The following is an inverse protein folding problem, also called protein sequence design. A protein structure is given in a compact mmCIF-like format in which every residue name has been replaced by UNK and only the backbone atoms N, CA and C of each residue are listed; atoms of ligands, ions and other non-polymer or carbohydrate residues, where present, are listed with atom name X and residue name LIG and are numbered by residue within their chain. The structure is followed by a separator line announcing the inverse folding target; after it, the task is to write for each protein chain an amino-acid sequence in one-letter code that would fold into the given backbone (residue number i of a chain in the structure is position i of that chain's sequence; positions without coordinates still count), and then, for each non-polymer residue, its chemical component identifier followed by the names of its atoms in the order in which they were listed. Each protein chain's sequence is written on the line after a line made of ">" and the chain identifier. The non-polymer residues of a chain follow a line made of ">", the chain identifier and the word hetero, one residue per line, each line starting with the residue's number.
data_IF_169232637144
#
_entry.id   IF_169232637144
#
_cell.length_a   1.000
_cell.length_b   1.000
_cell.length_c   1.000
_cell.angle_alpha   90.00
_cell.angle_beta   90.00
_cell.angle_gamma   90.00
#
_symmetry.space_group_name_H-M   'P 1'
#
loop_
_entity.id
_entity.type
_entity.pdbx_description
1 polymer ?
#
# COMPACT_ATOMS: atom_id res chain seq x y z
N UNK A 1 12.03 -15.24 1.60
CA UNK A 1 10.32 -15.52 1.23
C UNK A 1 9.95 -15.51 0.06
N UNK A 2 9.52 -17.05 -0.57
CA UNK A 2 9.14 -16.79 -1.65
C UNK A 2 7.55 -17.33 -1.30
N UNK A 3 6.56 -16.64 -2.36
CA UNK A 3 5.35 -16.44 -2.93
C UNK A 3 5.31 -16.92 -4.43
N UNK A 4 3.92 -17.71 -4.31
CA UNK A 4 3.75 -18.22 -5.88
C UNK A 4 2.23 -17.92 -5.97
N UNK A 5 1.72 -16.88 -6.96
CA UNK A 5 0.38 -16.36 -6.82
C UNK A 5 -0.31 -17.17 -8.30
N UNK A 6 -1.55 -17.58 -7.89
CA UNK A 6 -2.60 -18.07 -8.72
C UNK A 6 -3.37 -17.51 -9.05
N UNK A 7 -4.28 -16.79 -9.99
CA UNK A 7 -5.76 -16.40 -10.62
C UNK A 7 -6.17 -17.22 -11.22
N UNK A 8 -7.34 -17.44 -11.08
CA UNK A 8 -8.61 -18.15 -11.24
C UNK A 8 -9.78 -17.71 -11.72
N UNK A 9 -10.60 -18.14 -12.68
CA UNK A 9 -11.70 -17.07 -12.89
C UNK A 9 -13.13 -17.31 -12.03
N UNK A 10 -12.85 -18.05 -10.88
CA UNK A 10 -13.99 -18.42 -10.46
C UNK A 10 -13.55 -19.57 -9.00
N UNK A 11 -14.91 -19.25 -8.31
CA UNK A 11 -14.34 -19.78 -6.80
C UNK A 11 -14.34 -21.23 -7.26
N UNK A 12 -15.00 -22.29 -8.03
CA UNK A 12 -15.22 -23.50 -8.49
C UNK A 12 -13.93 -24.25 -8.44
N UNK A 13 -13.54 -23.41 -9.52
CA UNK A 13 -11.73 -23.64 -9.72
C UNK A 13 -10.82 -23.64 -8.75
N UNK A 14 -10.91 -22.22 -8.15
CA UNK A 14 -10.45 -21.85 -6.66
C UNK A 14 -10.38 -23.15 -5.73
N UNK A 15 -11.31 -23.40 -5.07
CA UNK A 15 -11.82 -24.77 -4.52
C UNK A 15 -11.31 -25.76 -5.08
N UNK A 16 -11.16 -26.38 -5.95
CA UNK A 16 -10.49 -27.55 -6.58
C UNK A 16 -9.27 -27.18 -6.60
N UNK A 17 -8.44 -26.30 -6.82
CA UNK A 17 -7.08 -26.11 -7.04
C UNK A 17 -6.49 -25.85 -5.97
N UNK A 18 -7.41 -25.66 -4.67
CA UNK A 18 -7.11 -26.01 -3.34
C UNK A 18 -6.99 -27.38 -2.84
N UNK A 19 -8.13 -27.84 -2.92
CA UNK A 19 -8.14 -29.30 -2.45
C UNK A 19 -6.94 -30.00 -3.59
N UNK A 20 -6.84 -30.10 -4.72
CA UNK A 20 -5.48 -30.60 -5.21
C UNK A 20 -4.63 -30.38 -4.63
N UNK A 21 -3.85 -29.19 -4.44
CA UNK A 21 -2.83 -28.81 -3.23
C UNK A 21 -2.91 -29.38 -1.99
N UNK A 22 -3.83 -29.51 -1.21
CA UNK A 22 -4.16 -30.16 0.28
C UNK A 22 -3.59 -32.00 -0.83
N UNK A 23 -4.59 -32.72 -1.51
CA UNK A 23 -4.38 -34.04 -1.60
C UNK A 23 -2.96 -34.36 -2.11
N UNK A 24 -2.27 -33.24 -2.73
CA UNK A 24 -0.74 -33.61 -2.90
C UNK A 24 -0.05 -33.24 -1.77
N UNK A 25 -0.21 -33.29 -0.22
CA UNK A 25 0.00 -33.24 0.98
C UNK A 25 0.62 -31.64 1.57
N UNK A 26 0.76 -30.71 0.13
CA UNK A 26 1.25 -29.60 0.64
C UNK A 26 0.85 -28.93 2.20
N UNK A 27 1.71 -28.42 3.01
CA UNK A 27 1.33 -27.45 4.05
C UNK A 27 0.37 -26.91 3.80
N UNK A 28 -1.46 -26.49 4.31
CA UNK A 28 -2.33 -25.67 4.27
C UNK A 28 -1.77 -24.17 4.86
N UNK A 29 -1.40 -24.47 5.59
CA UNK A 29 -0.70 -23.09 6.54
C UNK A 29 0.06 -22.09 5.54
N UNK A 30 0.33 -22.46 4.77
CA UNK A 30 1.02 -22.09 3.52
C UNK A 30 0.27 -21.58 2.63
N UNK A 31 -0.80 -21.81 2.07
CA UNK A 31 -1.65 -21.82 1.24
C UNK A 31 -2.81 -21.05 1.51
N UNK A 32 -3.06 -19.60 0.99
CA UNK A 32 -4.38 -19.15 1.47
C UNK A 32 -5.25 -18.96 0.14
N UNK A 33 -6.59 -18.51 0.01
CA UNK A 33 -7.65 -18.47 -1.00
C UNK A 33 -7.84 -16.76 -1.13
N UNK A 34 -7.88 -16.25 -1.74
CA UNK A 34 -8.27 -14.82 -1.68
C UNK A 34 -9.55 -14.65 -2.44
N UNK A 35 -10.62 -14.02 -2.39
CA UNK A 35 -11.91 -13.51 -3.38
C UNK A 35 -12.78 -13.75 -2.42
N UNK A 36 -13.78 -13.22 -2.50
CA UNK A 36 -15.68 -12.85 -2.47
C UNK A 36 -15.60 -14.50 -1.46
N UNK A 37 -16.06 -14.47 0.04
CA UNK A 37 -16.50 -15.12 0.69
C UNK A 37 -15.04 -16.12 1.24
N UNK A 38 -14.09 -15.25 1.01
CA UNK A 38 -12.35 -16.04 1.62
C UNK A 38 -12.16 -14.68 2.62
N UNK A 39 -10.88 -15.07 2.31
CA UNK A 39 -10.25 -13.52 2.77
C UNK A 39 -9.72 -12.71 1.69
N UNK A 40 -10.02 -11.30 2.31
CA UNK A 40 -10.01 -10.09 1.23
C UNK A 40 -8.53 -9.77 1.13
N UNK A 41 -8.51 -9.16 0.29
CA UNK A 41 -7.06 -8.29 -0.41
C UNK A 41 -6.63 -7.20 0.76
N UNK A 42 -7.45 -6.86 1.30
CA UNK A 42 -6.64 -5.86 2.63
C UNK A 42 -6.19 -6.54 3.78
N UNK A 43 -6.72 -8.59 4.23
CA UNK A 43 -6.59 -8.94 5.24
C UNK A 43 -5.44 -9.88 5.24
N UNK A 44 -5.22 -9.80 3.54
CA UNK A 44 -4.16 -10.92 3.43
C UNK A 44 -2.69 -9.72 3.09
N UNK A 45 -2.93 -8.46 3.31
CA UNK A 45 -1.99 -7.21 3.13
C UNK A 45 -1.26 -7.22 2.01
N UNK A 46 -2.69 -7.29 0.76
CA UNK A 46 -2.27 -6.80 -0.39
C UNK A 46 -3.16 -4.60 -0.20
N UNK A 47 -2.29 -4.03 0.31
CA UNK A 47 -2.83 -3.18 0.59
C UNK A 47 -2.65 -2.19 -0.46
N UNK A 48 -4.14 -1.52 -0.65
CA UNK A 48 -3.94 -0.45 -2.24
C UNK A 48 -3.09 1.20 -1.74
N UNK A 49 -2.44 0.95 -2.48
CA UNK A 49 -0.94 2.18 -2.44
C UNK A 49 -1.56 3.46 -2.58
N UNK A 50 -3.05 3.72 -2.62
CA UNK A 50 -3.74 4.59 -2.75
C UNK A 50 -4.09 5.25 -1.19
N UNK A 51 -4.46 4.17 -1.06
CA UNK A 51 -4.77 4.46 0.89
C UNK A 51 -3.47 4.71 1.79
N UNK A 52 -2.54 3.65 1.26
CA UNK A 52 -1.53 3.90 2.42
C UNK A 52 -0.79 5.23 2.15
N UNK A 53 -1.22 5.86 0.93
CA UNK A 53 -0.53 7.25 0.43
C UNK A 53 -1.49 7.98 0.89
N UNK A 54 -2.97 7.88 0.93
CA UNK A 54 -3.85 9.09 1.88
C UNK A 54 -3.85 8.81 3.11
N UNK A 55 -3.22 8.02 3.87
CA UNK A 55 -2.72 8.26 5.15
C UNK A 55 -1.73 8.44 5.66
N UNK A 56 -0.82 8.86 4.95
CA UNK A 56 0.53 9.21 5.07
C UNK A 56 0.30 10.47 4.70
N UNK A 57 -0.44 10.93 3.33
CA UNK A 57 -0.86 12.55 3.89
C UNK A 57 -1.42 13.30 4.52
N UNK A 58 -2.57 12.48 5.57
CA UNK A 58 -3.40 12.86 6.42
C UNK A 58 -2.34 12.91 7.80
N UNK A 59 -1.68 12.00 7.85
CA UNK A 59 -0.36 11.67 9.26
C UNK A 59 0.37 13.40 8.77
N UNK A 60 0.66 13.41 7.80
CA UNK A 60 2.10 14.19 7.46
C UNK A 60 1.18 15.53 7.50
N UNK A 61 -0.10 15.88 7.33
CA UNK A 61 -0.62 17.36 7.35
C UNK A 61 -1.38 17.55 8.14
N UNK A 62 -1.53 16.55 9.58
CA UNK A 62 -1.49 17.05 10.81
C UNK A 62 -0.58 17.91 11.06
N UNK A 63 0.30 17.53 11.37
CA UNK A 63 2.14 17.85 11.73
C UNK A 63 2.32 19.07 10.87
N UNK A 64 2.22 19.16 10.24
CA UNK A 64 3.43 19.40 8.99
C UNK A 64 2.23 21.10 8.64
N UNK A 65 0.66 21.14 8.80
CA UNK A 65 -0.70 22.07 8.71
C UNK A 65 0.17 23.05 9.84
N UNK A 66 -0.05 22.82 11.56
CA UNK A 66 -0.22 23.86 12.33
C UNK A 66 1.34 24.07 12.36
N UNK A 67 2.80 23.23 12.16
CA UNK A 67 3.73 23.47 12.53
C UNK A 67 3.87 24.43 10.91
N UNK A 68 3.77 24.87 9.93
CA UNK A 68 3.67 25.55 8.76
C UNK A 68 3.18 26.92 9.31
N UNK A 69 1.98 26.78 9.36
CA UNK A 69 1.47 28.37 10.25
C UNK A 69 2.04 28.79 11.00
N UNK A 70 3.09 27.73 11.98
CA UNK A 70 3.01 29.01 13.11
C UNK A 70 4.56 29.26 12.51
N UNK A 71 5.07 28.82 11.80
CA UNK A 71 6.65 28.65 10.77
C UNK A 71 6.62 30.21 10.22
N UNK A 72 5.42 30.31 9.38
CA UNK A 72 5.05 31.62 8.58
C UNK A 72 4.78 32.58 9.50
N UNK A 73 4.09 32.28 10.62
CA UNK A 73 3.63 33.46 11.55
C UNK A 73 4.87 34.28 12.07
N UNK A 74 5.66 33.31 12.32
CA UNK A 74 7.20 33.82 13.55
C UNK A 74 7.96 34.69 11.62
N UNK A 75 7.87 33.73 10.86
CA UNK A 75 8.97 34.12 9.95
C UNK A 75 8.31 36.21 9.56
N UNK A 76 7.16 35.99 9.09
CA UNK A 76 6.23 37.18 9.07
C UNK A 76 6.18 38.52 10.38
N UNK A 77 6.34 38.03 11.67
CA UNK A 77 6.84 38.90 12.65
C UNK A 77 8.03 39.02 12.77
N UNK A 78 9.09 38.17 12.03
CA UNK A 78 10.38 38.57 12.33
C UNK A 78 10.93 39.62 10.83
N UNK A 79 10.22 39.15 9.63
CA UNK A 79 11.15 40.28 8.30
C UNK A 79 9.72 41.33 8.54
N UNK A 80 8.80 41.13 9.28
CA UNK A 80 7.87 42.53 8.90
C UNK A 80 7.29 42.75 7.43
N UNK A 81 7.37 41.90 6.41
CA UNK A 81 6.88 42.10 5.40
C UNK A 81 5.09 42.33 5.87
N UNK A 82 4.76 43.29 4.83
CA UNK A 82 3.32 43.77 4.81
C UNK A 82 3.02 42.98 3.21
N UNK A 83 2.55 42.16 3.39
CA UNK A 83 1.71 41.26 2.76
C UNK A 83 0.44 41.59 2.09
N UNK A 84 -0.54 42.42 2.74
CA UNK A 84 -1.55 43.73 2.55
C UNK A 84 -1.60 44.78 3.61
N UNK A 85 -0.99 45.64 2.71
CA UNK A 85 -0.69 47.02 2.97
C UNK A 85 -1.70 47.60 3.58
N UNK A 86 -1.77 48.07 4.20
CA UNK A 86 -3.00 49.14 5.30
C UNK A 86 -3.66 47.94 6.36
N UNK A 87 -3.41 46.67 6.09
CA UNK A 87 -4.47 45.86 7.14
C UNK A 87 -4.02 45.99 8.95
N UNK A 88 -2.62 46.03 9.09
CA UNK A 88 -2.05 46.50 10.53
C UNK A 88 -1.02 44.73 10.67
N UNK A 89 0.14 45.32 11.41
CA UNK A 89 0.44 44.04 11.56
C UNK A 89 0.36 42.51 11.84
N UNK A 90 -1.08 42.78 13.17
CA UNK A 90 -1.29 41.53 13.31
C UNK A 90 -2.30 40.58 12.17
N UNK A 91 -2.80 40.99 11.45
CA UNK A 91 -3.33 40.77 10.35
C UNK A 91 -2.30 40.55 9.30
N UNK A 92 -1.28 40.87 9.12
CA UNK A 92 -0.18 40.36 8.35
C UNK A 92 0.45 39.11 8.60
N UNK A 93 0.60 39.32 9.92
CA UNK A 93 1.37 37.84 10.41
C UNK A 93 0.31 36.64 10.88
N UNK A 94 -0.87 36.79 10.36
CA UNK A 94 -2.17 35.81 10.42
C UNK A 94 -2.02 35.29 9.10
N UNK A 95 -1.93 36.38 8.01
CA UNK A 95 -1.84 36.23 6.69
C UNK A 95 -0.34 35.02 5.67
N UNK A 96 0.29 35.42 6.96
CA UNK A 96 1.87 34.99 7.02
C UNK A 96 1.94 32.90 7.46
N UNK A 97 0.75 33.14 8.30
CA UNK A 97 1.04 32.04 9.24
C UNK A 97 -0.16 31.04 7.98
N UNK A 98 -0.68 31.21 7.14
CA UNK A 98 -1.72 30.74 6.50
C UNK A 98 -0.87 30.45 5.26
N UNK A 99 0.08 31.63 4.74
CA UNK A 99 0.78 30.68 3.35
C UNK A 99 1.98 29.50 3.89
N UNK A 100 2.31 29.31 5.27
CA UNK A 100 3.04 28.88 5.91
C UNK A 100 2.04 27.17 5.96
N UNK A 101 1.34 27.35 6.71
CA UNK A 101 0.02 26.62 6.62
C UNK A 101 -0.33 25.71 5.11
N UNK A 102 -0.41 26.54 4.18
CA UNK A 102 -0.46 26.19 2.65
C UNK A 102 0.99 25.19 2.02
N UNK A 103 1.69 26.34 2.49
CA UNK A 103 3.26 25.15 2.67
C UNK A 103 3.23 24.02 2.88
N UNK A 104 2.59 23.85 4.13
CA UNK A 104 2.78 22.63 4.71
C UNK A 104 1.65 21.45 4.35
N UNK A 105 0.87 21.82 4.05
CA UNK A 105 -0.24 20.85 2.96
C UNK A 105 0.44 20.71 2.00
N UNK A 106 0.80 21.16 1.07
CA UNK A 106 1.61 21.19 -0.06
C UNK A 106 2.80 19.81 0.19
N UNK A 107 3.71 20.04 1.50
CA UNK A 107 4.93 19.39 1.80
C UNK A 107 4.33 17.96 1.93
N UNK A 108 3.12 18.04 2.82
CA UNK A 108 2.43 16.44 3.27
C UNK A 108 1.92 15.99 2.36
N UNK A 109 1.51 16.65 1.13
CA UNK A 109 0.96 15.82 -0.40
C UNK A 109 2.30 15.09 -0.87
N UNK A 110 2.84 16.17 -1.51
CA UNK A 110 4.28 15.48 -2.13
C UNK A 110 5.16 14.27 -0.99
N UNK A 111 5.30 14.86 0.20
CA UNK A 111 5.90 13.55 0.47
C UNK A 111 4.88 12.32 1.45
N UNK A 112 4.21 12.95 1.43
CA UNK A 112 2.98 11.85 1.77
C UNK A 112 2.47 10.80 0.46
N UNK A 113 2.19 11.87 -0.57
CA UNK A 113 1.31 11.24 -1.16
C UNK A 113 2.39 10.74 -2.74
N UNK A 114 3.51 11.59 -3.10
CA UNK A 114 4.08 11.55 -4.44
C UNK A 114 5.24 10.69 -4.17
N UNK A 115 6.15 10.69 -2.57
CA UNK A 115 7.00 9.68 -2.37
C UNK A 115 6.14 8.29 -2.51
N UNK A 116 5.13 8.34 -1.52
CA UNK A 116 4.52 7.30 -0.97
C UNK A 116 3.94 6.28 -1.90
N UNK A 117 3.50 6.91 -3.12
CA UNK A 117 3.06 6.05 -4.72
C UNK A 117 4.08 5.90 -5.36
N UNK A 118 5.41 5.93 -5.52
CA UNK A 118 6.63 5.87 -6.40
C UNK A 118 7.06 4.55 -5.71
N UNK A 119 7.19 4.84 -4.30
CA UNK A 119 7.76 3.35 -3.73
C UNK A 119 7.02 2.70 -3.33
N UNK A 120 5.55 2.63 -3.39
CA UNK A 120 4.59 1.61 -3.21
C UNK A 120 4.36 0.53 -4.09
N UNK A 121 5.27 -0.49 -4.81
CA UNK A 121 4.98 -1.94 -4.69
C UNK A 121 3.54 -2.17 -5.90
N UNK A 122 4.04 -1.71 -7.43
CA UNK A 122 2.86 -2.06 -8.84
C UNK A 122 2.73 -3.52 -8.82
N UNK A 123 3.08 -4.38 -7.77
CA UNK A 123 2.63 -5.76 -7.74
C UNK A 123 0.85 -5.98 -7.00
N UNK A 124 0.93 -5.17 -6.33
CA UNK A 124 0.03 -6.19 -5.54
C UNK A 124 -1.50 -5.20 -6.66
N UNK A 125 -1.33 -3.86 -7.02
CA UNK A 125 -2.24 -3.05 -7.50
C UNK A 125 -3.14 -4.19 -8.69
N UNK A 126 -2.50 -5.06 -9.43
CA UNK A 126 -2.84 -6.03 -10.61
C UNK A 126 -3.94 -6.99 -9.62
N UNK A 127 -3.47 -7.44 -8.69
CA UNK A 127 -3.73 -8.58 -8.06
C UNK A 127 -5.55 -8.00 -7.54
N UNK A 128 -5.33 -6.66 -6.87
CA UNK A 128 -6.43 -6.13 -6.01
C UNK A 128 -7.36 -6.19 -7.26
N UNK A 129 -7.30 -5.54 -8.56
CA UNK A 129 -7.81 -5.43 -9.20
C UNK A 129 -8.79 -6.61 -10.07
N UNK A 130 -7.62 -7.58 -10.20
CA UNK A 130 -8.63 -8.87 -10.14
C UNK A 130 -9.33 -9.46 -8.95
N UNK A 131 -9.05 -9.49 -8.06
CA UNK A 131 -10.03 -9.55 -6.87
C UNK A 131 -11.41 -8.88 -6.69
N UNK A 132 -11.14 -7.14 -7.16
CA UNK A 132 -11.90 -6.48 -7.38
C UNK A 132 -13.41 -6.95 -8.66
N UNK A 133 -12.48 -7.68 -9.76
CA UNK A 133 -13.05 -8.13 -10.60
C UNK A 133 -14.11 -9.27 -10.86
N UNK A 134 -14.04 -9.96 -9.06
CA UNK A 134 -14.47 -11.25 -8.90
C UNK A 134 -13.87 -12.36 -8.97
N UNK A 135 -12.50 -12.43 -9.43
CA UNK A 135 -11.58 -13.30 -9.49
C UNK A 135 -10.93 -13.81 -8.13
N UNK A 136 -10.55 -14.84 -8.37
CA UNK A 136 -9.59 -15.60 -6.97
C UNK A 136 -8.18 -15.59 -7.28
N UNK A 137 -7.76 -15.61 -6.02
CA UNK A 137 -6.55 -15.98 -6.14
C UNK A 137 -5.53 -17.11 -4.91
N UNK A 138 -5.17 -18.27 -5.55
CA UNK A 138 -4.31 -19.17 -4.62
C UNK A 138 -3.03 -18.38 -4.36
N UNK A 139 -2.47 -18.11 -2.73
CA UNK A 139 -1.26 -17.57 -2.67
C UNK A 139 -0.24 -19.02 -2.10
N UNK A 140 0.79 -19.28 -2.31
CA UNK A 140 1.43 -20.18 -2.20
C UNK A 140 2.58 -19.54 -1.13
N UNK A 141 3.46 -19.82 0.28
CA UNK A 141 3.79 -18.70 0.68
C UNK A 141 4.87 -19.78 1.45
N UNK A 142 5.84 -20.18 1.13
CA UNK A 142 7.16 -20.90 1.18
C UNK A 142 8.40 -20.86 0.73
N UNK A 143 9.35 -22.20 0.80
CA UNK A 143 10.45 -22.60 0.17
C UNK A 143 10.44 -22.49 -1.10
N UNK A 144 10.98 -22.19 -1.97
CA UNK A 144 11.65 -22.39 -3.40
C UNK A 144 10.92 -23.62 -3.61
N UNK A 145 11.15 -24.92 -3.00
CA UNK A 145 11.37 -26.12 -2.96
C UNK A 145 9.38 -26.40 -3.06
N UNK A 146 8.83 -25.47 -1.83
CA UNK A 146 7.04 -25.78 -2.02
C UNK A 146 6.35 -25.00 -3.16
N UNK A 147 7.06 -23.76 -3.73
CA UNK A 147 6.47 -23.07 -5.39
C UNK A 147 6.38 -24.03 -6.21
N UNK A 148 7.57 -24.50 -6.14
CA UNK A 148 8.09 -25.34 -6.82
C UNK A 148 6.92 -26.72 -7.22
N UNK A 149 6.76 -27.60 -6.31
CA UNK A 149 5.67 -28.02 -6.18
C UNK A 149 4.28 -28.16 -6.29
N UNK A 150 4.09 -26.47 -6.15
CA UNK A 150 2.96 -26.53 -6.19
C UNK A 150 2.41 -25.57 -7.85
N UNK A 151 3.26 -25.25 -8.47
CA UNK A 151 3.28 -25.28 -9.78
C UNK A 151 2.74 -25.94 -10.76
N UNK A 152 3.36 -26.88 -10.91
CA UNK A 152 2.62 -28.05 -11.94
C UNK A 152 1.34 -28.48 -11.44
N UNK A 153 1.28 -28.78 -9.85
CA UNK A 153 -0.38 -29.13 -9.31
C UNK A 153 -1.16 -27.25 -10.21
N UNK A 154 -0.98 -26.28 -9.62
CA UNK A 154 -1.75 -25.28 -10.01
C UNK A 154 -2.34 -25.62 -12.02
N UNK A 155 -0.91 -25.39 -12.63
CA UNK A 155 -1.30 -25.13 -14.00
C UNK A 155 -2.21 -26.04 -14.60
N UNK A 156 -2.78 -27.29 -13.86
CA UNK A 156 -3.68 -28.15 -14.62
C UNK A 156 -4.78 -27.64 -14.07
N UNK A 157 -5.33 -26.70 -13.79
CA UNK A 157 -6.48 -26.10 -13.89
C UNK A 157 -6.50 -24.46 -14.69
N UNK A 158 -7.57 -23.59 -15.35
CA UNK A 158 -7.82 -22.90 -16.33
C UNK A 158 -7.30 -21.53 -15.59
N UNK A 159 -6.14 -21.26 -15.39
CA UNK A 159 -5.46 -20.02 -14.73
C UNK A 159 -5.30 -18.82 -15.39
N UNK A 160 -6.10 -17.95 -15.29
CA UNK A 160 -5.36 -16.80 -16.16
C UNK A 160 -4.10 -16.41 -16.40
N UNK A 161 -3.36 -16.70 -14.71
CA UNK A 161 -2.16 -15.94 -14.89
C UNK A 161 -1.28 -16.70 -13.16
N UNK A 162 -0.31 -17.17 -13.54
CA UNK A 162 0.54 -17.56 -12.57
C UNK A 162 2.11 -17.26 -12.30
N UNK A 163 2.62 -16.34 -11.41
CA UNK A 163 3.36 -15.68 -10.71
C UNK A 163 4.25 -16.46 -9.50
N UNK A 164 5.37 -16.56 -9.65
CA UNK A 164 6.51 -16.58 -8.40
C UNK A 164 7.23 -15.15 -8.18
N UNK A 165 7.11 -15.19 -7.13
CA UNK A 165 8.07 -13.83 -5.97
C UNK A 165 9.04 -14.09 -5.26
N UNK A 166 10.03 -13.69 -4.97
CA UNK A 166 10.73 -13.59 -4.30
C UNK A 166 11.01 -12.32 -3.08
N UNK A 167 10.73 -12.56 -2.15
CA UNK A 167 11.24 -11.24 -1.06
C UNK A 167 12.30 -10.84 -0.91
N UNK A 168 12.90 -9.57 -1.22
CA UNK A 168 14.56 -9.28 -0.88
C UNK A 168 14.72 -9.31 0.38
N UNK A 169 15.50 -9.48 1.03
CA UNK A 169 15.95 -9.85 1.96
C UNK A 169 16.43 -8.40 3.22
N UNK A 170 16.18 -7.54 2.36
CA UNK A 170 15.96 -6.61 3.04
C UNK A 170 14.67 -5.70 4.38
N UNK A 171 14.21 -6.38 4.59
CA UNK A 171 12.73 -6.09 4.92
C UNK A 171 12.80 -7.16 6.32
N UNK A 172 14.05 -7.87 6.48
CA UNK A 172 14.00 -9.22 7.67
C UNK A 172 14.77 -7.49 8.96
N UNK A 173 15.89 -7.10 8.55
CA UNK A 173 16.58 -6.46 9.72
C UNK A 173 15.41 -5.30 10.44
N UNK A 174 14.35 -4.49 10.32
CA UNK A 174 13.43 -3.84 10.70
C UNK A 174 12.98 -4.30 11.93
N UNK A 175 12.84 -5.52 11.86
CA UNK A 175 11.56 -6.40 12.85
C UNK A 175 12.38 -6.66 14.65
N UNK A 176 13.66 -6.52 14.32
CA UNK A 176 14.29 -6.84 15.59
C UNK A 176 15.04 -5.65 16.39
N UNK A 177 14.26 -4.70 16.29
CA UNK A 177 14.54 -3.60 17.81
C UNK A 177 13.38 -3.24 18.05
#
# INVERSE_FOLDING_TARGET
>A
MNYLIAILPNRIEAEAAYTALEKAGLPMDKVTILGRGYQSADEFGLIDPSTKAKKQIYQLGFLLIPFGFGAGYVFNLQTGIEILPGTGAVVNHIIGGFFGAIAGAMGSFFVGGGVGLSVGSGDALPYRNRLNAGKYLIVVKGSESLTRQATPLLKQFNLENIQGYVEPESQQLTAKF
#
